data_IF_713958812319
#
_entry.id   IF_713958812319
#
_cell.length_a   1.000
_cell.length_b   1.000
_cell.length_c   1.000
_cell.angle_alpha   90.00
_cell.angle_beta   90.00
_cell.angle_gamma   90.00
#
_symmetry.space_group_name_H-M   'P 1'
#
loop_
_entity.id
_entity.type
_entity.pdbx_description
1 polymer ?
#
# COMPACT_ATOMS: atom_id res chain seq x y z
N UNK A 1 47.56 -45.31 4.58
CA UNK A 1 47.25 -43.54 4.26
C UNK A 1 46.19 -43.25 4.01
N UNK A 2 45.00 -42.62 4.85
CA UNK A 2 43.63 -42.35 4.47
C UNK A 2 43.70 -41.34 4.06
N UNK A 3 43.27 -40.86 2.78
CA UNK A 3 42.45 -39.47 2.66
C UNK A 3 41.03 -39.19 2.87
N UNK A 4 40.59 -38.68 3.73
CA UNK A 4 39.41 -38.01 4.52
C UNK A 4 39.11 -37.07 3.12
N UNK A 5 38.02 -37.63 2.19
CA UNK A 5 37.35 -36.51 1.74
C UNK A 5 36.56 -36.52 2.27
N UNK A 6 36.86 -34.72 3.09
CA UNK A 6 35.65 -33.87 3.78
C UNK A 6 34.47 -33.04 2.11
N UNK A 7 33.22 -33.69 2.36
CA UNK A 7 32.47 -33.54 1.81
C UNK A 7 31.93 -32.39 2.20
N UNK A 8 31.86 -31.01 1.73
CA UNK A 8 31.66 -29.37 2.24
C UNK A 8 30.44 -30.15 1.07
N UNK A 9 29.49 -29.76 2.49
CA UNK A 9 28.10 -29.85 2.46
C UNK A 9 27.30 -28.61 2.30
N UNK A 10 27.60 -27.57 1.29
CA UNK A 10 26.96 -26.42 1.25
C UNK A 10 25.57 -26.50 1.47
N UNK A 11 24.60 -26.00 2.32
CA UNK A 11 23.17 -26.08 2.28
C UNK A 11 23.07 -24.52 1.67
N UNK A 12 22.68 -24.46 0.67
CA UNK A 12 22.25 -23.29 0.03
C UNK A 12 20.49 -23.05 0.82
N UNK A 13 20.83 -22.51 1.55
CA UNK A 13 19.37 -22.04 2.13
C UNK A 13 18.45 -21.24 0.44
N UNK A 14 17.93 -21.66 -0.06
CA UNK A 14 17.02 -20.89 -0.85
C UNK A 14 15.97 -20.57 0.07
N UNK A 15 16.30 -18.77 -0.03
CA UNK A 15 15.63 -18.35 0.71
C UNK A 15 14.31 -17.94 -0.54
N UNK A 16 13.01 -18.87 -0.51
CA UNK A 16 12.22 -19.16 -1.49
C UNK A 16 11.50 -17.80 -0.85
N UNK A 17 11.61 -16.59 -1.97
CA UNK A 17 10.33 -15.97 -1.75
C UNK A 17 9.26 -16.13 -2.38
N UNK A 18 8.22 -16.14 -1.55
CA UNK A 18 7.12 -16.62 -1.25
C UNK A 18 6.31 -15.89 -2.74
N UNK A 19 6.20 -16.21 -3.52
CA UNK A 19 5.75 -15.40 -4.95
C UNK A 19 4.11 -15.56 -4.41
N UNK A 20 3.36 -14.54 -3.69
CA UNK A 20 2.35 -13.87 -3.30
C UNK A 20 1.18 -13.84 -4.92
N UNK A 21 0.76 -15.16 -4.78
CA UNK A 21 -0.04 -15.30 -6.15
C UNK A 21 -0.69 -13.75 -6.29
N UNK A 22 -0.11 -13.27 -6.52
CA UNK A 22 -0.93 -11.89 -7.16
C UNK A 22 -1.92 -11.89 -8.25
N UNK A 23 -2.10 -13.32 -9.02
CA UNK A 23 -2.90 -13.38 -10.30
C UNK A 23 -4.29 -12.65 -9.91
N UNK A 24 -4.74 -12.31 -8.87
CA UNK A 24 -6.44 -11.91 -8.81
C UNK A 24 -6.56 -10.34 -8.63
N UNK A 25 -4.94 -9.72 -8.70
CA UNK A 25 -5.44 -8.26 -8.48
C UNK A 25 -4.51 -7.96 -9.92
N UNK A 26 -5.55 -6.60 -10.54
CA UNK A 26 -4.80 -5.88 -11.68
C UNK A 26 -4.80 -4.47 -11.00
N UNK A 27 -4.14 -3.73 -12.10
CA UNK A 27 -3.77 -2.34 -11.41
C UNK A 27 -3.41 -1.89 -12.64
N UNK A 28 -4.21 -0.40 -13.04
CA UNK A 28 -3.73 0.42 -14.06
C UNK A 28 -2.47 1.26 -13.47
N UNK A 29 -2.04 2.26 -14.49
CA UNK A 29 -0.96 3.41 -14.53
C UNK A 29 -0.86 4.23 -13.17
N UNK A 30 -1.69 4.56 -12.78
CA UNK A 30 -1.75 5.05 -11.77
C UNK A 30 -1.36 4.52 -10.33
N UNK A 31 -1.35 3.71 -10.04
CA UNK A 31 -0.16 2.82 -9.22
C UNK A 31 1.59 2.73 -9.46
N UNK A 32 1.96 3.34 -8.34
CA UNK A 32 3.04 2.88 -8.20
C UNK A 32 3.46 1.83 -7.80
N UNK A 33 4.82 1.32 -7.67
CA UNK A 33 5.13 -0.13 -7.16
C UNK A 33 5.35 -0.27 -6.03
N UNK A 34 5.15 0.87 -4.85
CA UNK A 34 5.01 0.74 -3.31
C UNK A 34 3.47 0.87 -3.36
N UNK A 35 2.89 1.36 -4.07
CA UNK A 35 1.37 1.08 -4.22
C UNK A 35 0.71 -0.22 -3.93
N UNK A 36 1.27 -1.06 -5.35
CA UNK A 36 1.04 -2.21 -5.54
C UNK A 36 1.22 -3.19 -5.07
N UNK A 37 2.35 -3.05 -4.12
CA UNK A 37 3.31 -3.88 -2.82
C UNK A 37 2.22 -3.73 -1.85
N UNK A 38 1.71 -2.69 -1.21
CA UNK A 38 0.83 -2.31 -0.05
C UNK A 38 -0.68 -2.95 -0.16
N UNK A 39 -1.12 -2.75 -1.31
CA UNK A 39 -2.44 -3.62 -2.01
C UNK A 39 -2.21 -5.07 -2.04
N UNK A 40 -0.99 -5.42 -2.63
CA UNK A 40 -1.11 -7.11 -2.40
C UNK A 40 -0.63 -7.68 -1.55
N UNK A 41 -0.41 -7.07 -0.34
CA UNK A 41 0.18 -7.39 0.89
C UNK A 41 -1.32 -7.30 1.57
N UNK A 42 -1.94 -6.28 1.54
CA UNK A 42 -3.19 -6.48 2.28
C UNK A 42 -4.64 -6.90 1.76
N UNK A 43 -4.44 -7.42 0.61
CA UNK A 43 -5.96 -7.97 -0.15
C UNK A 43 -5.32 -9.71 -0.91
N UNK A 44 -4.15 -10.48 -0.06
CA UNK A 44 -3.83 -11.31 -0.29
C UNK A 44 -4.31 -12.65 -0.07
N UNK A 45 -5.41 -12.32 0.41
CA UNK A 45 -6.53 -13.43 0.73
C UNK A 45 -8.05 -13.52 -0.23
N UNK A 46 -7.50 -12.30 -1.27
CA UNK A 46 -9.16 -11.90 -1.77
C UNK A 46 -8.72 -13.49 -2.88
N UNK A 47 -10.01 -14.05 -3.20
CA UNK A 47 -10.69 -15.13 -4.18
C UNK A 47 -10.88 -14.11 -5.61
N UNK A 48 -11.72 -13.59 -5.06
CA UNK A 48 -12.29 -12.54 -5.89
C UNK A 48 -11.46 -12.34 -7.34
N UNK A 49 -11.22 -11.95 -8.74
CA UNK A 49 -10.45 -11.53 -9.54
C UNK A 49 -11.03 -9.96 -9.34
N UNK A 50 -10.36 -8.88 -9.31
CA UNK A 50 -10.50 -7.47 -9.17
C UNK A 50 -9.64 -6.89 -10.00
N UNK A 51 -10.00 -5.50 -9.90
CA UNK A 51 -9.33 -4.61 -10.80
C UNK A 51 -9.29 -3.44 -10.24
N UNK A 52 -8.49 -2.49 -9.86
CA UNK A 52 -8.17 -1.49 -9.09
C UNK A 52 -7.59 -0.34 -9.98
N UNK A 53 -8.33 0.62 -10.13
CA UNK A 53 -8.22 1.97 -11.44
C UNK A 53 -8.02 3.22 -10.34
N UNK A 54 -7.77 4.59 -11.09
CA UNK A 54 -7.78 5.63 -11.16
C UNK A 54 -7.06 5.89 -9.45
N UNK A 55 -6.29 5.63 -8.91
CA UNK A 55 -5.76 5.79 -7.37
C UNK A 55 -5.19 7.47 -7.61
N UNK A 56 -5.75 7.60 -6.65
CA UNK A 56 -5.62 9.59 -6.31
C UNK A 56 -5.10 9.73 -4.64
N UNK A 57 -3.96 10.13 -4.43
CA UNK A 57 -3.87 10.45 -3.04
C UNK A 57 -4.05 12.14 -3.08
N UNK A 58 -4.49 12.72 -2.67
CA UNK A 58 -4.92 14.54 -2.36
C UNK A 58 -4.86 14.95 -1.14
N UNK A 59 -4.25 15.64 -0.37
CA UNK A 59 -4.12 16.07 0.57
C UNK A 59 -4.46 17.81 0.58
N UNK A 60 -5.13 18.62 1.77
CA UNK A 60 -5.69 19.97 1.81
C UNK A 60 -4.86 20.20 3.21
N UNK A 61 -3.99 20.84 3.31
CA UNK A 61 -3.67 21.85 4.51
C UNK A 61 -4.59 22.75 4.64
N UNK A 62 -4.77 23.48 6.07
CA UNK A 62 -5.50 24.54 6.06
C UNK A 62 -4.47 25.51 6.96
N UNK A 63 -3.41 25.31 7.20
CA UNK A 63 -2.51 25.95 8.14
C UNK A 63 -0.91 25.87 7.82
N UNK A 64 -0.34 26.75 7.78
CA UNK A 64 1.32 27.17 7.55
C UNK A 64 2.04 27.26 8.99
N UNK A 65 3.00 26.93 9.41
CA UNK A 65 2.98 26.98 10.74
C UNK A 65 4.44 27.94 10.55
N UNK A 66 4.98 28.93 10.97
CA UNK A 66 6.27 29.61 11.44
C UNK A 66 7.84 29.00 10.50
N UNK A 67 7.95 27.78 10.48
CA UNK A 67 8.67 27.36 9.17
C UNK A 67 8.42 27.34 8.44
N UNK A 68 7.25 27.45 7.37
CA UNK A 68 6.71 26.98 6.17
C UNK A 68 5.79 25.96 6.22
N UNK A 69 6.24 24.88 7.04
CA UNK A 69 5.14 23.92 7.20
C UNK A 69 4.05 23.92 7.33
N UNK A 70 3.18 23.07 6.68
CA UNK A 70 1.51 22.28 6.51
C UNK A 70 1.20 21.99 7.27
N UNK A 71 0.05 22.53 8.38
CA UNK A 71 -0.36 21.52 9.58
C UNK A 71 -2.10 21.04 9.63
N UNK A 72 -2.72 20.94 10.13
CA UNK A 72 -4.08 20.22 10.09
C UNK A 72 -4.35 20.28 8.62
N UNK A 73 -3.80 18.97 8.25
CA UNK A 73 -3.82 18.56 6.86
C UNK A 73 -4.86 17.32 6.77
N UNK A 74 -5.61 17.41 5.78
CA UNK A 74 -6.88 16.08 5.55
C UNK A 74 -5.98 15.56 4.32
N UNK A 75 -5.74 14.03 4.55
CA UNK A 75 -5.53 13.48 3.76
C UNK A 75 -7.02 13.04 3.11
N UNK A 76 -6.79 12.62 2.00
CA UNK A 76 -7.92 11.51 0.96
C UNK A 76 -7.48 10.74 0.12
N UNK A 77 -7.30 9.09 0.06
CA UNK A 77 -6.95 8.26 -0.60
C UNK A 77 -8.54 8.09 -1.46
N UNK A 78 -8.36 7.90 -2.88
CA UNK A 78 -9.52 7.41 -3.69
C UNK A 78 -9.11 6.75 -4.97
N UNK A 79 -10.12 5.68 -5.39
CA UNK A 79 -10.09 4.74 -6.26
C UNK A 79 -11.14 4.16 -6.80
N UNK A 80 -11.06 3.48 -7.61
CA UNK A 80 -12.16 2.62 -8.16
C UNK A 80 -12.42 1.16 -8.28
N UNK A 81 -13.01 0.49 -7.61
CA UNK A 81 -13.03 -0.75 -7.93
C UNK A 81 -13.48 -1.04 -8.83
N UNK A 82 -13.43 -2.75 -9.58
CA UNK A 82 -14.16 -3.04 -10.42
C UNK A 82 -13.58 -5.04 -10.38
N UNK A 83 -15.30 -5.26 -10.47
CA UNK A 83 -15.02 -6.57 -10.17
C UNK A 83 -16.00 -7.30 -10.99
N UNK A 84 -15.80 -8.52 -11.61
CA UNK A 84 -16.53 -9.54 -12.47
C UNK A 84 -17.98 -8.89 -12.80
N UNK A 85 -18.72 -8.36 -11.47
CA UNK A 85 -20.14 -8.88 -11.10
C UNK A 85 -20.84 -6.71 -11.46
N UNK A 86 -19.53 -5.98 -11.34
CA UNK A 86 -19.66 -4.20 -11.12
C UNK A 86 -19.22 -3.74 -12.03
N UNK A 87 -20.21 -2.53 -12.53
CA UNK A 87 -19.30 -1.90 -13.52
C UNK A 87 -18.05 -0.66 -12.83
N UNK A 88 -18.04 -0.77 -11.47
CA UNK A 88 -17.01 0.25 -11.03
C UNK A 88 -17.59 1.26 -9.25
N UNK A 89 -16.97 0.73 -8.71
CA UNK A 89 -17.38 1.69 -7.44
C UNK A 89 -16.44 2.13 -6.93
N UNK A 90 -16.88 3.42 -6.52
CA UNK A 90 -15.56 4.68 -6.23
C UNK A 90 -15.44 4.16 -4.42
N UNK A 91 -14.18 4.46 -4.32
CA UNK A 91 -14.36 3.73 -2.67
C UNK A 91 -12.95 5.65 -2.28
N UNK A 92 -13.35 5.84 -0.97
CA UNK A 92 -12.58 7.03 -0.52
C UNK A 92 -12.38 6.81 0.93
N UNK A 93 -11.04 6.73 1.33
CA UNK A 93 -10.75 6.91 2.65
C UNK A 93 -10.11 8.04 2.94
N UNK A 94 -10.09 8.65 4.38
CA UNK A 94 -9.72 10.06 4.51
C UNK A 94 -9.09 10.45 5.99
N UNK A 95 -8.31 10.47 6.45
CA UNK A 95 -8.02 11.05 7.76
C UNK A 95 -7.31 12.79 7.72
N UNK A 96 -7.94 13.25 8.82
CA UNK A 96 -6.89 14.11 9.39
C UNK A 96 -5.93 14.28 10.74
N UNK A 97 -4.96 14.80 10.25
CA UNK A 97 -3.74 15.21 10.68
C UNK A 97 -3.53 16.40 11.66
N UNK A 98 -3.50 17.10 12.66
CA UNK A 98 -3.04 18.00 13.22
C UNK A 98 -1.94 18.16 13.40
N UNK A 99 -0.79 17.27 12.94
CA UNK A 99 0.26 17.50 14.06
C UNK A 99 1.14 19.00 13.48
N UNK A 100 1.60 19.44 14.06
CA UNK A 100 2.49 20.77 13.75
C UNK A 100 4.25 19.90 13.65
N UNK A 101 4.88 20.04 12.39
CA UNK A 101 5.89 19.31 12.36
C UNK A 101 7.05 20.38 12.83
N UNK A 102 7.90 20.18 12.66
CA UNK A 102 9.42 21.01 13.40
C UNK A 102 10.63 21.30 11.94
N UNK A 103 9.67 19.98 10.99
CA UNK A 103 11.34 19.41 10.06
C UNK A 103 10.06 18.96 8.52
N UNK A 104 10.85 19.33 7.58
CA UNK A 104 10.29 18.63 6.31
C UNK A 104 10.14 17.39 6.60
N UNK A 105 11.69 16.47 6.44
CA UNK A 105 11.72 15.52 6.52
C UNK A 105 10.41 14.67 7.51
N UNK A 106 10.53 14.94 9.12
CA UNK A 106 9.24 14.76 9.89
C UNK A 106 8.09 14.41 8.94
N UNK A 107 7.78 15.44 8.22
CA UNK A 107 6.10 15.83 7.27
C UNK A 107 6.16 14.76 6.54
N UNK A 108 7.53 14.74 5.70
CA UNK A 108 7.14 13.84 4.64
C UNK A 108 7.08 11.78 4.65
N UNK A 109 7.78 11.73 6.01
CA UNK A 109 7.76 10.37 6.60
C UNK A 109 6.45 10.41 7.02
N UNK A 110 5.78 11.15 7.68
CA UNK A 110 3.89 11.19 8.36
C UNK A 110 3.32 10.91 6.90
N UNK A 111 3.46 11.82 6.18
CA UNK A 111 2.59 11.32 4.78
C UNK A 111 2.05 11.00 4.18
N UNK A 112 3.66 9.82 4.35
CA UNK A 112 3.68 8.83 3.76
C UNK A 112 3.35 7.59 4.68
N UNK A 113 3.41 7.60 5.75
CA UNK A 113 2.66 6.79 6.87
C UNK A 113 0.71 6.68 6.62
N UNK A 114 0.48 7.64 6.67
CA UNK A 114 -1.16 8.31 6.54
C UNK A 114 -1.34 7.52 5.13
N UNK A 115 -0.57 8.43 4.13
CA UNK A 115 -0.75 6.97 2.54
C UNK A 115 -1.02 5.82 3.00
N UNK A 116 0.25 4.79 3.78
CA UNK A 116 -0.34 3.64 3.92
C UNK A 116 -1.46 2.91 4.89
N UNK A 117 -1.88 4.13 6.10
CA UNK A 117 -2.86 3.43 6.46
C UNK A 117 -4.27 3.86 5.66
N UNK A 118 -4.21 4.91 5.04
CA UNK A 118 -5.63 5.18 4.25
C UNK A 118 -5.29 3.85 3.03
N UNK A 119 -4.39 3.47 2.55
CA UNK A 119 -4.59 1.93 1.63
C UNK A 119 -4.63 0.83 2.75
N UNK A 120 -4.86 0.84 3.93
CA UNK A 120 -5.16 -0.16 4.79
C UNK A 120 -6.29 0.03 5.28
N UNK A 121 -7.26 1.22 5.07
CA UNK A 121 -8.27 1.21 5.64
C UNK A 121 -9.36 1.02 4.25
N UNK A 122 -8.83 1.26 2.88
CA UNK A 122 -9.41 0.65 1.81
C UNK A 122 -9.46 -0.52 1.71
N UNK A 123 -8.38 -1.30 1.76
CA UNK A 123 -8.39 -2.50 1.17
C UNK A 123 -9.47 -3.04 2.63
N UNK A 124 -9.07 -2.80 3.75
CA UNK A 124 -10.43 -3.26 4.69
C UNK A 124 -12.29 -3.38 3.96
N UNK A 125 -12.65 -2.24 3.64
CA UNK A 125 -13.57 -1.55 1.98
C UNK A 125 -13.73 -2.53 1.27
N UNK A 126 -12.69 -3.16 0.53
CA UNK A 126 -12.62 -3.82 -0.70
C UNK A 126 -12.89 -5.55 -0.20
N UNK A 127 -12.28 -5.89 1.28
CA UNK A 127 -12.65 -7.18 1.69
C UNK A 127 -13.65 -7.09 1.86
N UNK A 128 -14.74 -6.52 2.84
CA UNK A 128 -15.94 -6.62 3.21
C UNK A 128 -16.94 -6.12 2.45
N UNK A 129 -16.83 -5.83 1.42
CA UNK A 129 -17.15 -5.55 -0.34
C UNK A 129 -17.45 -6.98 -1.14
N UNK A 130 -15.88 -8.09 -1.13
CA UNK A 130 -16.01 -8.58 -2.02
C UNK A 130 -16.24 -10.23 -1.08
N UNK A 131 -16.46 -10.05 0.15
CA UNK A 131 -17.03 -11.21 1.03
C UNK A 131 -18.06 -11.74 0.86
#
# INVERSE_FOLDING_TARGET
>A
MFTRNILLLIILSSCSIANIDTSNLDFDDSFSNSDKFQFNKCLANTFEKIKLNDLQFNYLAENINSQGLEFNTKYVLSLTLKTQNSEGIKLDSMRLNTTNYISSNMADSEKKEIKNLLISDVCKSINNYVE
#
